data_IF_149747897893
#
_entry.id   IF_149747897893
#
_cell.length_a   1.000
_cell.length_b   1.000
_cell.length_c   1.000
_cell.angle_alpha   90.00
_cell.angle_beta   90.00
_cell.angle_gamma   90.00
#
_symmetry.space_group_name_H-M   'P 1'
#
loop_
_entity.id
_entity.type
_entity.pdbx_description
1 polymer ?
#
# COMPACT_ATOMS: atom_id res chain seq x y z
N UNK A 1 16.14 -2.95 5.92
CA UNK A 1 14.87 -2.68 4.97
C UNK A 1 13.48 -2.64 6.26
N UNK A 2 12.75 -1.55 6.61
CA UNK A 2 11.72 -1.81 7.84
C UNK A 2 10.64 -2.96 6.57
N UNK A 3 10.58 -4.16 7.03
CA UNK A 3 9.79 -4.84 6.33
C UNK A 3 8.61 -5.36 7.57
N UNK A 4 7.55 -4.63 7.26
CA UNK A 4 6.50 -4.72 8.27
C UNK A 4 5.53 -6.31 7.62
N UNK A 5 5.61 -6.63 6.65
CA UNK A 5 5.03 -7.81 5.97
C UNK A 5 5.01 -8.61 4.98
N UNK A 6 6.39 -8.46 4.61
CA UNK A 6 6.96 -9.11 3.62
C UNK A 6 6.93 -8.36 2.27
N UNK A 7 6.24 -7.69 2.32
CA UNK A 7 6.40 -6.40 1.37
C UNK A 7 7.30 -5.15 1.53
N UNK A 8 7.95 -5.07 0.10
CA UNK A 8 8.99 -3.70 0.80
C UNK A 8 8.09 -2.73 0.77
N UNK A 9 8.38 -1.66 1.49
CA UNK A 9 7.90 -0.38 1.09
C UNK A 9 7.81 0.61 -0.28
N UNK A 10 8.85 0.19 -0.76
CA UNK A 10 8.94 1.02 -2.48
C UNK A 10 8.35 0.07 -3.06
N UNK A 11 7.88 -1.07 -2.98
CA UNK A 11 6.69 -1.63 -3.73
C UNK A 11 5.11 -1.68 -3.45
N UNK A 12 5.07 -1.06 -2.19
CA UNK A 12 3.63 -0.44 -1.75
C UNK A 12 3.45 1.32 -2.52
N UNK A 13 4.69 2.29 -2.21
CA UNK A 13 4.98 3.26 -3.42
C UNK A 13 4.41 3.10 -4.61
N UNK A 14 5.17 2.40 -5.44
CA UNK A 14 4.56 1.89 -6.88
C UNK A 14 3.35 1.32 -6.70
N UNK A 15 2.74 0.19 -6.55
CA UNK A 15 1.25 0.11 -6.65
C UNK A 15 0.09 1.65 -6.42
N UNK A 16 0.53 2.42 -5.33
CA UNK A 16 -0.11 3.50 -4.75
C UNK A 16 -0.07 4.23 -6.21
N UNK A 17 1.54 4.52 -6.69
CA UNK A 17 1.23 5.33 -7.70
C UNK A 17 0.77 5.00 -9.40
N UNK A 18 0.56 3.90 -9.21
CA UNK A 18 -0.44 3.23 -10.38
C UNK A 18 -1.66 3.83 -10.58
N UNK A 19 -2.08 3.00 -8.85
CA UNK A 19 -4.00 3.65 -8.71
C UNK A 19 -3.45 4.65 -8.88
N UNK A 20 -2.97 5.94 -8.51
CA UNK A 20 -3.01 7.23 -8.89
C UNK A 20 -3.63 7.79 -10.12
N UNK A 21 -2.82 6.70 -11.25
CA UNK A 21 -3.18 7.04 -12.56
C UNK A 21 -4.23 5.86 -12.67
N UNK A 22 -4.84 5.67 -12.36
CA UNK A 22 -6.24 4.61 -12.83
C UNK A 22 -5.69 3.57 -12.98
N UNK A 23 -4.13 3.12 -12.88
CA UNK A 23 -4.36 1.41 -13.43
C UNK A 23 -4.40 0.88 -11.97
N UNK A 24 -4.91 -0.41 -12.61
CA UNK A 24 -5.38 -1.40 -11.18
C UNK A 24 -4.13 -1.64 -10.91
N UNK A 25 -4.10 -1.82 -9.55
CA UNK A 25 -2.85 -2.61 -8.82
C UNK A 25 -3.48 -2.85 -7.21
N UNK A 26 -2.44 -4.31 -7.37
CA UNK A 26 -2.91 -4.63 -5.77
C UNK A 26 -2.10 -3.68 -4.67
N UNK A 27 -2.33 -3.96 -3.54
CA UNK A 27 -2.18 -3.07 -2.36
C UNK A 27 -3.04 -2.61 -1.68
N UNK A 28 -2.77 -2.06 -0.35
CA UNK A 28 -3.45 -1.86 1.16
C UNK A 28 -3.97 -0.55 0.96
N UNK A 29 -5.54 -0.10 1.50
CA UNK A 29 -5.72 1.26 1.39
C UNK A 29 -4.85 2.26 1.69
N UNK A 30 -4.29 3.05 1.50
CA UNK A 30 -3.57 4.20 1.41
C UNK A 30 -4.42 5.62 1.73
N UNK A 31 -3.52 6.47 2.47
CA UNK A 31 -4.32 7.94 2.84
C UNK A 31 -3.24 8.88 2.37
N UNK A 32 -3.59 9.60 1.78
CA UNK A 32 -2.75 10.80 1.12
C UNK A 32 -2.67 11.97 2.37
N UNK A 33 -1.50 12.36 2.45
CA UNK A 33 -1.14 13.38 3.84
C UNK A 33 -1.04 14.64 2.85
N UNK A 34 -0.92 15.22 1.68
CA UNK A 34 -0.29 15.74 0.99
C UNK A 34 0.31 15.53 -0.20
N UNK A 35 0.71 16.35 -0.98
CA UNK A 35 1.37 15.93 -2.07
C UNK A 35 1.59 14.23 -2.75
N UNK A 36 2.75 14.49 -2.64
CA UNK A 36 3.46 12.43 -2.69
C UNK A 36 3.51 11.99 -1.78
N UNK A 37 3.38 12.29 -0.67
CA UNK A 37 3.42 11.88 0.98
C UNK A 37 1.92 10.68 1.23
N UNK A 38 2.30 9.14 1.00
CA UNK A 38 1.28 8.43 1.34
C UNK A 38 1.93 7.62 2.38
N UNK A 39 0.20 7.30 3.12
CA UNK A 39 0.63 6.47 4.88
C UNK A 39 -0.45 5.42 4.61
N UNK A 40 0.01 3.92 5.12
CA UNK A 40 -0.86 2.71 4.73
C UNK A 40 -0.73 3.38 6.52
N UNK A 41 -2.17 2.58 7.36
CA UNK A 41 -2.02 2.37 8.56
C UNK A 41 -1.90 1.18 8.81
N UNK A 42 -1.67 0.55 9.86
CA UNK A 42 -1.52 -1.05 10.32
C UNK A 42 -2.77 -1.82 10.06
N UNK A 43 -3.87 -1.29 10.24
CA UNK A 43 -4.65 -1.91 10.31
C UNK A 43 -4.90 -2.16 8.77
N UNK A 44 -4.94 -1.12 8.05
CA UNK A 44 -5.28 -1.16 6.50
C UNK A 44 -4.14 -1.97 5.93
N UNK A 45 -2.37 -2.36 6.27
CA UNK A 45 -2.08 -3.15 5.97
C UNK A 45 -2.45 -5.11 5.98
N UNK A 46 -2.95 -5.04 7.21
CA UNK A 46 -3.79 -5.95 8.05
C UNK A 46 -4.13 -6.85 7.36
N UNK A 47 -5.68 -5.36 7.38
CA UNK A 47 -7.03 -6.02 6.71
C UNK A 47 -6.23 -6.79 4.54
N UNK A 48 -5.56 -5.85 4.25
CA UNK A 48 -5.24 -6.00 3.00
C UNK A 48 -4.46 -7.54 2.72
N UNK A 49 -4.03 -7.97 3.95
CA UNK A 49 -2.77 -8.71 4.08
C UNK A 49 -3.75 -10.74 4.30
N UNK A 50 -4.54 -9.85 5.37
CA UNK A 50 -5.90 -11.10 5.36
C UNK A 50 -6.65 -11.76 4.16
N UNK A 51 -6.88 -10.51 3.33
CA UNK A 51 -7.55 -10.82 1.67
C UNK A 51 -6.96 -11.63 1.43
N UNK A 52 -5.53 -10.61 0.82
CA UNK A 52 -5.04 -11.37 -0.29
C UNK A 52 -4.00 -12.80 0.13
N UNK A 53 -4.51 -13.80 1.22
CA UNK A 53 -4.14 -15.13 1.97
C UNK A 53 -5.48 -15.90 1.15
N UNK A 54 -5.40 -16.30 0.47
CA UNK A 54 -6.16 -17.37 -0.01
C UNK A 54 -5.81 -18.95 0.77
#
# INVERSE_FOLDING_TARGET
>A
MREITGVPVSTLHGWAAKRERGIDAPGPHYVRLGGRDRRWTRRDMYDWLESARV
#
